data_IF_400286039222
#
_entry.id   IF_400286039222
#
_cell.length_a   1.000
_cell.length_b   1.000
_cell.length_c   1.000
_cell.angle_alpha   90.00
_cell.angle_beta   90.00
_cell.angle_gamma   90.00
#
_symmetry.space_group_name_H-M   'P 1'
#
loop_
_entity.id
_entity.type
_entity.pdbx_description
1 polymer ?
#
# COMPACT_ATOMS: atom_id res chain seq x y z
N UNK A 1 -12.26 5.54 -26.99
CA UNK A 1 -12.76 7.05 -26.45
C UNK A 1 -10.95 6.97 -25.63
N UNK A 2 -10.07 7.33 -25.92
CA UNK A 2 -8.54 7.22 -25.69
C UNK A 2 -8.05 8.18 -24.57
N UNK A 3 -8.52 8.63 -23.24
CA UNK A 3 -7.75 9.34 -22.51
C UNK A 3 -6.34 9.74 -22.47
N UNK A 4 -5.59 10.41 -22.85
CA UNK A 4 -3.94 11.49 -22.65
C UNK A 4 -3.98 11.48 -21.27
N UNK A 5 -2.81 10.86 -20.50
CA UNK A 5 -2.77 11.65 -19.51
C UNK A 5 -1.81 13.08 -19.54
N UNK A 6 -2.26 14.02 -18.61
CA UNK A 6 -1.56 15.27 -18.32
C UNK A 6 -0.18 15.04 -18.28
N UNK A 7 0.77 15.82 -19.38
CA UNK A 7 2.19 16.10 -19.09
C UNK A 7 2.41 16.86 -17.75
N UNK A 8 1.75 17.24 -16.65
CA UNK A 8 1.81 18.49 -16.04
C UNK A 8 3.61 18.59 -14.63
N UNK A 9 3.99 16.65 -15.09
CA UNK A 9 4.95 17.11 -14.07
C UNK A 9 5.93 17.29 -14.39
N UNK A 10 6.70 17.09 -15.93
CA UNK A 10 7.69 16.88 -16.31
C UNK A 10 8.68 18.60 -16.89
N UNK A 11 7.51 19.69 -17.15
CA UNK A 11 7.66 20.65 -17.29
C UNK A 11 7.95 21.64 -16.37
N UNK A 12 7.31 21.31 -14.93
CA UNK A 12 7.91 21.82 -13.86
C UNK A 12 9.39 21.51 -13.23
N UNK A 13 9.96 20.12 -13.63
CA UNK A 13 11.10 19.84 -13.32
C UNK A 13 12.11 20.15 -14.00
N UNK A 14 11.67 20.79 -15.79
CA UNK A 14 12.49 21.17 -16.41
C UNK A 14 12.65 22.54 -16.21
N UNK A 15 11.55 23.38 -16.06
CA UNK A 15 12.08 24.82 -15.62
C UNK A 15 12.62 24.92 -14.52
N UNK A 16 12.58 24.39 -13.17
CA UNK A 16 13.77 24.31 -12.13
C UNK A 16 15.11 24.21 -12.54
N UNK A 17 15.33 22.98 -13.15
CA UNK A 17 16.86 22.63 -13.81
C UNK A 17 17.22 23.27 -14.58
N UNK A 18 16.35 24.08 -15.61
CA UNK A 18 17.36 25.54 -16.24
C UNK A 18 17.32 26.74 -15.32
N UNK A 19 16.62 26.62 -13.89
CA UNK A 19 16.35 27.88 -13.59
C UNK A 19 18.16 27.51 -12.45
N UNK A 20 18.15 26.15 -12.03
CA UNK A 20 19.25 26.24 -11.09
C UNK A 20 20.88 26.42 -12.24
N UNK A 21 20.96 25.79 -13.45
CA UNK A 21 22.06 25.90 -14.19
C UNK A 21 21.78 27.18 -14.43
N UNK A 22 21.17 28.18 -14.60
CA UNK A 22 21.33 29.44 -14.68
C UNK A 22 21.66 30.33 -13.94
N UNK A 23 21.31 29.98 -12.53
CA UNK A 23 22.19 30.46 -11.19
C UNK A 23 23.21 30.32 -11.25
N UNK A 24 23.67 28.73 -11.29
CA UNK A 24 25.35 28.19 -11.25
C UNK A 24 26.07 29.15 -12.42
N UNK A 25 25.89 29.01 -13.66
CA UNK A 25 26.42 29.69 -14.51
C UNK A 25 26.33 31.60 -14.04
N UNK A 26 25.49 32.09 -13.98
CA UNK A 26 25.85 33.35 -13.07
C UNK A 26 26.73 33.62 -12.10
N UNK A 27 26.33 33.04 -11.55
CA UNK A 27 27.40 33.23 -9.90
C UNK A 27 28.47 32.45 -10.56
N UNK A 28 29.43 31.62 -11.52
CA UNK A 28 30.03 31.33 -11.94
C UNK A 28 31.13 32.44 -12.62
N UNK A 29 30.13 33.00 -13.15
CA UNK A 29 30.79 34.14 -13.95
C UNK A 29 31.14 35.30 -13.38
N UNK A 30 30.04 35.54 -12.17
CA UNK A 30 30.75 36.69 -11.15
C UNK A 30 31.76 36.60 -10.90
N UNK A 31 32.08 35.35 -10.04
CA UNK A 31 33.42 35.15 -9.42
C UNK A 31 34.49 34.96 -10.28
N UNK A 32 34.32 34.87 -11.68
CA UNK A 32 35.67 35.33 -12.39
C UNK A 32 35.70 36.17 -12.95
N UNK A 33 34.44 37.31 -13.15
CA UNK A 33 34.77 38.70 -13.24
C UNK A 33 35.37 39.40 -12.09
N UNK A 34 34.82 39.03 -10.89
CA UNK A 34 35.75 39.44 -9.74
C UNK A 34 37.42 39.24 -9.78
N UNK A 35 38.05 37.96 -10.21
CA UNK A 35 38.94 37.56 -10.26
C UNK A 35 39.67 38.29 -11.29
N UNK A 36 39.28 38.52 -12.50
CA UNK A 36 40.10 39.05 -13.53
C UNK A 36 40.22 40.26 -13.18
N UNK A 37 39.05 41.43 -12.31
CA UNK A 37 39.09 42.37 -12.04
C UNK A 37 40.06 42.87 -10.97
N UNK A 38 40.24 41.71 -10.48
CA UNK A 38 41.28 42.08 -9.11
C UNK A 38 42.83 41.50 -10.02
N UNK A 39 42.68 40.69 -10.94
CA UNK A 39 44.33 40.22 -11.63
C UNK A 39 44.58 41.38 -11.96
N UNK A 40 43.46 42.09 -13.06
CA UNK A 40 43.65 43.46 -13.72
C UNK A 40 44.35 44.49 -12.86
N UNK A 41 43.68 44.90 -11.49
CA UNK A 41 44.14 46.13 -11.16
C UNK A 41 45.36 45.52 -10.25
N UNK A 42 45.60 44.37 -9.70
CA UNK A 42 46.94 44.05 -9.33
C UNK A 42 47.91 43.69 -9.96
N UNK A 43 47.65 43.48 -11.54
CA UNK A 43 48.40 44.16 -12.26
C UNK A 43 49.21 45.55 -12.85
N UNK A 44 48.41 46.29 -12.75
CA UNK A 44 48.42 47.67 -12.93
C UNK A 44 48.90 48.26 -11.86
N UNK A 45 48.64 47.60 -10.96
CA UNK A 45 48.80 48.24 -9.37
C UNK A 45 50.52 48.21 -9.05
N UNK A 46 50.99 46.79 -9.75
CA UNK A 46 52.51 46.45 -9.35
C UNK A 46 53.33 47.51 -11.34
N UNK A 47 52.43 47.50 -12.13
CA UNK A 47 53.47 47.95 -13.01
C UNK A 47 53.69 49.13 -13.13
N UNK A 48 52.53 50.08 -12.65
CA UNK A 48 52.87 51.44 -12.03
C UNK A 48 53.97 51.88 -11.03
N UNK A 49 54.36 50.56 -10.36
CA UNK A 49 55.19 51.14 -8.93
C UNK A 49 56.65 50.51 -9.13
N UNK A 50 56.99 50.23 -10.19
CA UNK A 50 58.45 50.01 -10.67
C UNK A 50 59.37 51.24 -10.34
N UNK A 51 58.73 52.44 -8.79
CA UNK A 51 59.66 53.42 -9.06
C UNK A 51 59.76 53.58 -7.17
N UNK A 52 60.40 53.15 -6.52
CA UNK A 52 60.63 54.06 -5.27
C UNK A 52 60.05 52.94 -4.04
N UNK A 53 60.94 53.57 -2.91
CA UNK A 53 61.16 52.54 -1.49
C UNK A 53 60.32 52.73 -0.44
N UNK A 54 59.21 53.64 -0.93
CA UNK A 54 58.39 53.51 0.42
C UNK A 54 56.75 52.17 1.01
N UNK A 55 57.68 51.53 0.72
CA UNK A 55 56.75 50.00 0.62
C UNK A 55 56.21 49.47 1.80
N UNK A 56 55.54 50.02 2.57
CA UNK A 56 54.38 49.54 4.13
C UNK A 56 53.33 50.06 3.79
N UNK A 57 53.18 51.59 3.92
CA UNK A 57 52.02 52.43 4.45
C UNK A 57 50.81 51.78 3.08
N UNK A 58 51.13 52.08 1.80
CA UNK A 58 50.61 52.13 0.52
C UNK A 58 50.04 50.48 0.34
N UNK A 59 50.30 49.59 0.60
CA UNK A 59 50.22 47.97 0.22
C UNK A 59 49.10 47.92 1.86
N UNK A 60 49.10 48.44 2.83
CA UNK A 60 48.32 48.48 4.08
C UNK A 60 46.81 48.84 3.33
N UNK A 61 46.78 50.18 3.18
CA UNK A 61 44.94 50.35 2.11
C UNK A 61 44.77 49.62 1.16
N UNK A 62 45.64 48.86 0.49
CA UNK A 62 44.79 47.97 -0.54
C UNK A 62 44.27 47.12 0.42
N UNK A 63 44.85 46.15 0.89
CA UNK A 63 44.55 45.15 1.78
C UNK A 63 43.50 45.25 2.71
N UNK A 64 43.13 46.69 3.24
CA UNK A 64 41.97 46.52 3.73
C UNK A 64 40.60 46.66 2.94
N UNK A 65 40.64 47.42 1.80
CA UNK A 65 39.96 47.16 0.74
C UNK A 65 39.36 46.19 0.28
N UNK A 66 40.63 45.06 -0.11
CA UNK A 66 40.31 43.70 -0.46
C UNK A 66 39.79 42.70 0.56
N UNK A 67 40.39 43.08 2.21
CA UNK A 67 39.63 42.37 3.15
C UNK A 67 37.83 43.09 3.71
N UNK A 68 37.54 44.26 3.21
CA UNK A 68 36.53 44.73 3.56
C UNK A 68 35.75 43.98 1.81
N UNK A 69 36.08 43.96 0.91
CA UNK A 69 35.29 43.27 -0.23
C UNK A 69 34.96 41.42 -0.02
N UNK A 70 35.77 41.10 0.64
CA UNK A 70 36.43 39.87 0.54
C UNK A 70 34.80 39.46 2.12
N UNK A 71 34.99 40.02 3.13
CA UNK A 71 33.92 39.93 4.12
C UNK A 71 32.62 40.04 3.79
N UNK A 72 31.79 40.77 2.61
CA UNK A 72 30.53 41.24 1.85
C UNK A 72 30.56 40.36 1.10
N UNK A 73 31.54 39.37 0.51
CA UNK A 73 31.16 37.95 -0.61
C UNK A 73 31.13 37.15 0.65
N UNK A 74 32.10 36.89 1.44
CA UNK A 74 31.52 35.55 2.82
C UNK A 74 30.52 35.90 3.31
N UNK A 75 30.00 36.84 3.68
CA UNK A 75 28.82 36.84 4.09
C UNK A 75 27.45 36.81 2.91
N UNK A 76 27.56 37.41 1.37
CA UNK A 76 26.57 36.79 0.81
C UNK A 76 26.63 35.80 0.38
N UNK A 77 27.60 34.77 0.35
CA UNK A 77 27.83 33.35 0.22
C UNK A 77 27.56 32.81 0.94
N UNK A 78 27.73 33.15 2.08
CA UNK A 78 26.93 32.57 3.58
C UNK A 78 25.19 32.40 3.17
N UNK A 79 24.73 33.88 3.10
CA UNK A 79 22.81 33.94 3.15
C UNK A 79 22.65 33.06 1.65
N UNK A 80 23.18 32.94 0.62
CA UNK A 80 22.75 32.14 0.02
C UNK A 80 23.00 30.27 -0.33
N UNK A 81 24.27 30.41 0.53
CA UNK A 81 23.80 29.00 1.64
C UNK A 81 23.08 28.37 2.55
N UNK A 82 22.53 29.79 3.30
CA UNK A 82 22.08 29.31 4.38
C UNK A 82 19.89 29.17 3.71
N UNK A 83 19.65 29.68 2.45
CA UNK A 83 18.73 29.86 1.53
C UNK A 83 18.26 28.95 0.85
N UNK A 84 19.62 28.44 0.11
CA UNK A 84 19.84 27.06 -0.16
C UNK A 84 19.33 25.64 0.65
N UNK A 85 19.93 25.69 1.85
CA UNK A 85 19.48 24.60 2.90
C UNK A 85 17.86 24.65 3.52
N UNK A 86 17.85 25.61 3.49
CA UNK A 86 15.99 26.29 3.72
C UNK A 86 15.25 25.51 2.75
N UNK A 87 15.86 25.63 1.47
CA UNK A 87 14.30 24.92 0.11
C UNK A 87 14.82 23.93 0.23
N UNK A 88 16.30 23.00 0.38
CA UNK A 88 16.53 21.31 0.27
C UNK A 88 16.08 21.25 1.55
N UNK A 89 15.91 21.51 2.79
CA UNK A 89 15.05 20.93 3.98
C UNK A 89 13.24 21.13 3.88
N UNK A 90 12.71 21.87 3.08
CA UNK A 90 11.56 21.81 2.58
C UNK A 90 11.43 20.68 1.46
N UNK A 91 12.21 20.60 0.42
CA UNK A 91 11.71 19.89 -0.48
C UNK A 91 12.19 18.40 0.49
N UNK A 92 12.98 17.91 1.39
CA UNK A 92 13.16 16.70 1.71
C UNK A 92 11.56 16.13 2.98
N UNK A 93 10.98 17.55 3.34
CA UNK A 93 10.30 17.51 3.76
C UNK A 93 8.56 16.73 3.15
N UNK A 94 8.48 17.59 2.18
CA UNK A 94 7.82 16.88 1.33
C UNK A 94 7.78 15.99 0.38
N UNK A 95 9.14 15.83 0.06
CA UNK A 95 9.39 14.14 -0.32
C UNK A 95 9.16 12.94 0.52
N UNK A 96 9.14 13.30 1.89
CA UNK A 96 9.03 12.42 3.17
C UNK A 96 7.74 12.51 3.30
N UNK A 97 6.54 13.21 2.97
CA UNK A 97 4.90 12.80 3.15
C UNK A 97 4.43 12.26 1.81
N UNK A 98 4.99 12.60 0.71
CA UNK A 98 4.73 11.80 -0.76
C UNK A 98 4.84 10.08 -0.45
N UNK A 99 6.34 9.82 0.37
CA UNK A 99 6.67 8.72 0.28
C UNK A 99 5.52 7.80 1.45
N UNK A 100 5.05 9.16 2.39
CA UNK A 100 4.58 8.40 3.39
C UNK A 100 2.84 8.17 2.64
N UNK A 101 2.41 8.72 2.09
CA UNK A 101 1.29 8.74 1.22
C UNK A 101 1.23 7.83 0.28
N UNK A 102 2.73 7.47 -0.15
CA UNK A 102 2.53 6.36 -1.40
C UNK A 102 2.60 4.70 -0.63
N UNK A 103 3.11 4.71 0.97
CA UNK A 103 3.53 3.70 1.26
C UNK A 103 1.94 3.36 1.88
N UNK A 104 0.81 4.49 2.26
CA UNK A 104 -0.12 4.26 2.99
C UNK A 104 -1.39 3.46 1.23
N UNK A 105 -0.96 3.92 0.56
CA UNK A 105 -1.90 3.83 -1.01
C UNK A 105 -0.98 2.26 -1.30
N UNK A 106 0.13 1.69 -1.55
CA UNK A 106 0.12 0.85 -1.69
C UNK A 106 0.11 -0.08 -0.68
N UNK A 107 -0.58 -0.21 0.92
CA UNK A 107 -0.98 -0.80 1.61
C UNK A 107 -2.70 -0.98 1.38
N UNK A 108 -3.16 -0.10 0.92
CA UNK A 108 -4.53 -0.01 0.84
C UNK A 108 -4.62 -1.12 -0.45
N UNK A 109 -4.17 -0.74 -1.41
CA UNK A 109 -3.98 -1.70 -2.47
C UNK A 109 -3.15 -3.24 -2.51
N UNK A 110 -2.86 -3.33 -1.30
CA UNK A 110 -2.31 -4.56 -1.23
C UNK A 110 -3.51 -5.60 -0.24
N UNK A 111 -4.83 -4.45 0.23
CA UNK A 111 -5.37 -5.12 1.17
C UNK A 111 -6.92 -5.27 0.21
N UNK A 112 -6.87 -4.54 -1.07
CA UNK A 112 -7.73 -4.61 -1.95
C UNK A 112 -7.47 -6.04 -3.06
N UNK A 113 -5.93 -5.94 -3.70
CA UNK A 113 -5.96 -7.63 -3.74
C UNK A 113 -6.02 -8.27 -3.32
N UNK A 114 -5.69 -8.63 -1.66
CA UNK A 114 -6.11 -9.47 -0.63
C UNK A 114 -7.27 -9.79 -0.78
N UNK A 115 -7.98 -9.20 -0.32
CA UNK A 115 -10.00 -9.28 -0.64
C UNK A 115 -10.25 -9.84 -1.94
N UNK A 116 -9.51 -9.44 -3.52
CA UNK A 116 -9.72 -10.03 -4.74
C UNK A 116 -9.59 -11.06 -4.90
N UNK A 117 -8.16 -11.27 -4.49
CA UNK A 117 -7.69 -12.89 -4.51
C UNK A 117 -8.86 -13.81 -4.12
N UNK A 118 -9.24 -13.69 -2.20
CA UNK A 118 -10.07 -14.18 -1.59
C UNK A 118 -11.96 -14.37 -2.21
N UNK A 119 -12.03 -13.62 -3.11
CA UNK A 119 -13.24 -13.43 -3.66
C UNK A 119 -13.21 -14.44 -4.61
N UNK A 120 -12.00 -14.39 -5.42
CA UNK A 120 -11.60 -15.39 -6.55
C UNK A 120 -11.30 -16.79 -6.33
N UNK A 121 -10.74 -16.97 -5.23
CA UNK A 121 -10.91 -18.40 -4.93
C UNK A 121 -12.26 -18.75 -4.46
N UNK A 122 -12.99 -17.69 -3.59
CA UNK A 122 -14.59 -18.47 -3.48
C UNK A 122 -15.21 -18.89 -5.17
N UNK A 123 -14.76 -17.79 -5.77
CA UNK A 123 -15.75 -18.08 -6.86
C UNK A 123 -15.22 -19.43 -7.82
N UNK A 124 -13.80 -19.56 -7.37
CA UNK A 124 -13.29 -20.57 -8.01
C UNK A 124 -14.18 -22.07 -7.25
N UNK A 125 -13.92 -21.98 -6.31
CA UNK A 125 -14.46 -23.10 -5.34
C UNK A 125 -15.83 -23.30 -5.91
N UNK A 126 -16.86 -22.59 -5.88
CA UNK A 126 -18.24 -22.52 -6.49
C UNK A 126 -17.97 -23.45 -7.62
N UNK A 127 -16.62 -22.68 -8.90
CA UNK A 127 -17.01 -23.43 -9.91
C UNK A 127 -16.95 -24.73 -10.09
N UNK A 128 -15.87 -25.23 -9.24
CA UNK A 128 -15.36 -26.20 -9.12
C UNK A 128 -16.48 -27.46 -8.70
N UNK A 129 -16.92 -27.12 -7.58
CA UNK A 129 -18.63 -27.61 -7.03
C UNK A 129 -19.10 -27.98 -7.77
N UNK A 130 -19.37 -26.85 -8.37
CA UNK A 130 -20.19 -27.03 -9.44
C UNK A 130 -19.97 -28.02 -10.92
N UNK A 131 -18.72 -27.90 -11.19
CA UNK A 131 -18.13 -29.05 -12.60
C UNK A 131 -18.20 -30.36 -11.74
N UNK A 132 -17.72 -30.74 -10.45
CA UNK A 132 -18.30 -31.87 -9.89
C UNK A 132 -19.28 -32.22 -9.72
N UNK A 133 -20.46 -31.76 -9.71
CA UNK A 133 -21.89 -31.55 -9.41
C UNK A 133 -22.63 -32.13 -11.09
N UNK A 134 -22.08 -31.30 -12.01
CA UNK A 134 -22.82 -32.07 -12.95
C UNK A 134 -21.67 -33.65 -14.18
N UNK A 135 -20.64 -33.41 -13.36
CA UNK A 135 -19.94 -34.83 -14.13
C UNK A 135 -19.28 -35.88 -12.64
N UNK A 136 -19.83 -36.81 -13.06
CA UNK A 136 -19.55 -37.69 -11.85
C UNK A 136 -18.54 -38.54 -11.83
N UNK A 137 -17.50 -38.29 -13.46
CA UNK A 137 -16.14 -38.36 -13.22
C UNK A 137 -15.34 -37.27 -12.80
N UNK A 138 -15.66 -36.10 -12.64
CA UNK A 138 -15.07 -35.00 -11.80
C UNK A 138 -15.45 -35.63 -9.97
N UNK A 139 -16.18 -35.28 -10.08
CA UNK A 139 -16.52 -35.25 -8.24
C UNK A 139 -15.85 -36.64 -7.93
N UNK A 140 -15.57 -38.06 -8.53
CA UNK A 140 -14.38 -39.12 -8.14
C UNK A 140 -12.84 -38.90 -7.54
N UNK A 141 -13.00 -37.49 -7.92
CA UNK A 141 -11.23 -36.63 -7.42
C UNK A 141 -11.58 -36.12 -6.09
N UNK A 142 -12.15 -35.90 -5.82
CA UNK A 142 -12.27 -35.17 -4.78
C UNK A 142 -14.05 -35.75 -3.89
N UNK A 143 -13.98 -37.11 -3.83
CA UNK A 143 -14.90 -37.70 -3.28
C UNK A 143 -14.93 -38.41 -2.14
N UNK A 144 -15.35 -37.32 -0.88
CA UNK A 144 -15.41 -37.03 0.69
C UNK A 144 -16.48 -38.53 0.76
N UNK A 145 -17.25 -38.79 0.26
CA UNK A 145 -18.70 -39.95 0.36
C UNK A 145 -18.90 -40.86 -0.78
N UNK A 146 -17.79 -42.13 -0.93
CA UNK A 146 -17.07 -42.94 -1.59
C UNK A 146 -18.79 -43.64 -1.42
N UNK A 147 -19.18 -44.59 -2.23
CA UNK A 147 -20.30 -45.00 -2.77
C UNK A 147 -21.63 -45.04 -2.96
N UNK A 148 -21.83 -43.28 -2.54
CA UNK A 148 -23.47 -42.84 -3.09
C UNK A 148 -23.41 -42.15 -3.85
N UNK A 149 -24.72 -42.58 -4.69
CA UNK A 149 -25.66 -42.19 -5.88
C UNK A 149 -25.05 -40.89 -6.44
N UNK A 150 -24.45 -40.63 -7.51
CA UNK A 150 -24.20 -39.36 -8.06
C UNK A 150 -25.11 -38.11 -7.76
N UNK A 151 -26.68 -38.31 -7.51
CA UNK A 151 -27.77 -37.43 -7.42
C UNK A 151 -27.78 -37.29 -6.11
N UNK A 152 -27.52 -38.00 -5.02
CA UNK A 152 -27.06 -37.48 -3.51
C UNK A 152 -26.13 -37.11 -3.49
N UNK A 153 -24.86 -37.42 -4.14
CA UNK A 153 -23.57 -36.52 -3.58
C UNK A 153 -23.52 -35.13 -4.52
N UNK A 154 -24.65 -34.71 -4.91
CA UNK A 154 -24.80 -33.45 -5.46
C UNK A 154 -25.49 -32.68 -4.77
N UNK A 155 -26.33 -33.57 -3.69
CA UNK A 155 -27.24 -32.60 -2.23
C UNK A 155 -26.08 -32.68 -1.07
N UNK A 156 -24.84 -33.08 -1.19
CA UNK A 156 -23.85 -33.43 -0.33
C UNK A 156 -22.87 -32.15 -0.27
N UNK A 157 -22.87 -32.18 -1.87
CA UNK A 157 -21.76 -30.67 -2.42
C UNK A 157 -22.22 -29.30 -2.15
N UNK A 158 -23.96 -29.35 -2.02
CA UNK A 158 -24.28 -27.99 -2.18
C UNK A 158 -24.71 -28.40 -0.58
N UNK A 159 -24.69 -28.92 -0.13
CA UNK A 159 -24.51 -28.47 1.65
C UNK A 159 -23.42 -27.92 2.23
N UNK A 160 -22.05 -28.86 1.77
CA UNK A 160 -20.67 -28.31 1.90
C UNK A 160 -21.18 -26.73 1.65
N UNK A 161 -21.36 -26.24 0.52
CA UNK A 161 -21.16 -25.26 -0.32
C UNK A 161 -22.25 -24.13 0.79
N UNK A 162 -23.15 -24.67 1.50
CA UNK A 162 -24.35 -24.37 2.38
C UNK A 162 -23.72 -23.88 3.58
N UNK A 163 -23.08 -24.70 4.53
CA UNK A 163 -22.11 -24.58 5.14
C UNK A 163 -20.77 -23.93 5.09
N UNK A 164 -20.36 -23.22 4.03
CA UNK A 164 -19.27 -22.57 3.70
C UNK A 164 -19.65 -21.17 3.74
N UNK A 165 -21.46 -20.64 3.11
CA UNK A 165 -21.36 -19.92 2.83
C UNK A 165 -21.83 -19.40 4.27
N UNK A 166 -22.18 -19.84 5.55
CA UNK A 166 -22.37 -19.47 6.79
C UNK A 166 -21.23 -19.62 7.57
N UNK A 167 -20.58 -20.21 7.23
CA UNK A 167 -18.78 -19.83 7.55
C UNK A 167 -18.48 -18.64 7.24
N UNK A 168 -18.84 -18.03 5.89
CA UNK A 168 -18.24 -16.98 5.69
C UNK A 168 -19.09 -15.43 6.23
N UNK A 169 -20.50 -15.52 6.28
CA UNK A 169 -21.43 -14.87 6.85
C UNK A 169 -21.13 -15.04 8.99
N UNK A 170 -20.46 -15.60 9.12
CA UNK A 170 -20.20 -15.06 10.48
C UNK A 170 -18.81 -14.76 10.95
N UNK A 171 -17.42 -14.86 9.44
CA UNK A 171 -16.67 -14.58 10.02
C UNK A 171 -16.71 -12.81 9.45
N UNK A 172 -17.29 -12.28 8.56
CA UNK A 172 -17.98 -10.74 8.29
C UNK A 172 -18.64 -10.55 9.22
N UNK A 173 -18.86 -10.77 10.08
CA UNK A 173 -19.62 -10.57 11.21
C UNK A 173 -21.47 -10.00 10.53
N UNK A 174 -21.78 -10.81 9.25
CA UNK A 174 -22.84 -10.57 8.98
C UNK A 174 -24.26 -11.11 9.42
N UNK A 175 -23.89 -12.28 10.08
CA UNK A 175 -24.49 -12.90 10.90
C UNK A 175 -24.42 -12.93 12.33
N UNK A 176 -24.99 -12.57 13.38
CA UNK A 176 -24.92 -12.58 15.04
C UNK A 176 -25.32 -14.55 15.28
N UNK A 177 -25.13 -14.87 16.30
CA UNK A 177 -25.06 -16.27 17.11
C UNK A 177 -26.55 -16.56 16.49
N UNK A 178 -27.54 -16.04 16.90
CA UNK A 178 -28.48 -16.13 17.26
C UNK A 178 -28.96 -16.09 15.62
N UNK A 179 -29.07 -15.09 14.23
CA UNK A 179 -29.58 -15.85 13.36
C UNK A 179 -28.75 -16.91 12.61
N UNK A 180 -27.42 -17.17 13.13
CA UNK A 180 -26.78 -18.31 12.66
C UNK A 180 -27.60 -19.41 13.10
N UNK A 181 -28.28 -19.41 14.12
CA UNK A 181 -29.22 -20.85 14.78
C UNK A 181 -30.61 -20.66 14.34
N UNK A 182 -31.13 -19.35 13.63
CA UNK A 182 -32.26 -19.88 12.89
C UNK A 182 -31.77 -20.25 11.68
N UNK A 183 -31.03 -20.15 11.22
CA UNK A 183 -30.49 -20.90 9.27
C UNK A 183 -29.98 -22.26 10.25
N UNK A 184 -29.75 -22.40 10.83
CA UNK A 184 -29.38 -23.80 11.20
C UNK A 184 -30.29 -25.06 11.87
N UNK A 185 -31.53 -23.96 12.07
CA UNK A 185 -32.80 -24.60 12.31
C UNK A 185 -33.68 -25.09 11.19
N UNK A 186 -33.41 -24.27 9.59
CA UNK A 186 -33.76 -25.00 8.96
C UNK A 186 -33.19 -25.78 8.08
N UNK A 187 -31.58 -25.54 7.96
CA UNK A 187 -30.76 -26.93 7.88
C UNK A 187 -31.12 -27.91 8.27
N UNK A 188 -31.62 -28.32 9.97
CA UNK A 188 -31.94 -29.26 10.94
C UNK A 188 -33.26 -29.91 9.94
N UNK A 189 -34.22 -29.23 9.24
CA UNK A 189 -35.19 -29.63 8.90
C UNK A 189 -35.13 -30.42 7.46
N UNK A 190 -33.95 -30.22 6.86
CA UNK A 190 -33.47 -30.93 5.58
C UNK A 190 -32.92 -32.36 5.99
N UNK A 191 -33.93 -33.30 5.56
CA UNK A 191 -33.02 -34.60 5.27
C UNK A 191 -31.87 -34.85 4.24
N UNK A 192 -31.74 -34.45 3.74
CA UNK A 192 -30.22 -34.60 2.72
C UNK A 192 -29.21 -33.58 3.90
N UNK A 193 -29.55 -32.74 4.28
CA UNK A 193 -28.72 -31.58 5.37
C UNK A 193 -28.14 -32.64 6.59
N UNK A 194 -29.31 -33.01 7.21
CA UNK A 194 -28.79 -34.27 8.60
C UNK A 194 -27.99 -35.94 7.72
N UNK A 195 -28.14 -36.04 6.99
CA UNK A 195 -27.58 -37.29 6.09
C UNK A 195 -26.00 -36.44 5.88
N UNK A 196 -26.19 -35.87 5.01
CA UNK A 196 -24.46 -34.81 4.78
C UNK A 196 -23.71 -34.32 5.96
N UNK A 197 -24.60 -34.07 6.82
CA UNK A 197 -24.07 -33.41 8.51
C UNK A 197 -23.26 -35.07 9.33
N UNK A 198 -24.61 -36.11 9.35
CA UNK A 198 -23.89 -37.17 10.38
C UNK A 198 -22.51 -38.01 9.28
N UNK A 199 -22.45 -37.25 7.89
CA UNK A 199 -20.62 -38.23 7.66
C UNK A 199 -19.62 -36.98 7.73
N UNK A 200 -20.15 -35.84 7.54
CA UNK A 200 -19.27 -34.46 7.59
C UNK A 200 -18.79 -33.99 9.03
N UNK A 201 -19.50 -34.62 9.39
CA UNK A 201 -19.00 -33.61 11.28
C UNK A 201 -17.88 -34.13 11.50
N UNK A 202 -17.53 -35.19 11.87
CA UNK A 202 -16.01 -35.54 12.19
C UNK A 202 -15.12 -34.74 11.89
N UNK A 203 -14.67 -34.67 10.31
CA UNK A 203 -13.67 -33.91 9.71
C UNK A 203 -13.62 -32.52 10.50
N UNK A 204 -15.02 -31.78 10.62
CA UNK A 204 -15.12 -30.47 11.29
C UNK A 204 -14.66 -30.33 12.55
N UNK A 205 -15.15 -31.27 13.71
CA UNK A 205 -14.72 -31.81 14.67
C UNK A 205 -12.84 -32.28 15.29
N UNK A 206 -12.10 -32.40 13.95
CA UNK A 206 -11.25 -32.32 13.74
C UNK A 206 -10.20 -31.24 14.03
N UNK A 207 -10.59 -30.54 13.36
CA UNK A 207 -10.24 -28.60 13.44
C UNK A 207 -10.12 -27.89 14.79
N UNK A 208 -8.90 -27.38 15.50
CA UNK A 208 -8.67 -26.36 16.45
C UNK A 208 -10.18 -26.34 16.70
N UNK A 209 -10.30 -26.26 18.22
CA UNK A 209 -11.30 -25.35 19.04
C UNK A 209 -11.71 -23.75 18.56
N UNK A 210 -10.63 -22.98 18.71
CA UNK A 210 -11.04 -21.74 18.48
C UNK A 210 -11.19 -21.51 17.07
N UNK A 211 -11.07 -22.38 15.96
CA UNK A 211 -11.59 -22.18 14.83
C UNK A 211 -12.63 -21.70 14.35
N UNK A 212 -13.00 -20.35 13.70
CA UNK A 212 -14.31 -20.25 13.35
C UNK A 212 -15.31 -21.42 12.54
N UNK A 213 -14.88 -22.57 11.84
CA UNK A 213 -15.21 -23.66 11.43
C UNK A 213 -15.78 -24.74 12.65
N UNK A 214 -14.70 -24.49 13.25
CA UNK A 214 -15.14 -25.45 14.60
C UNK A 214 -16.45 -24.78 15.30
N UNK A 215 -16.42 -23.70 15.45
CA UNK A 215 -17.47 -22.99 15.96
C UNK A 215 -18.44 -23.04 15.42
N UNK A 216 -18.78 -22.71 14.19
CA UNK A 216 -19.66 -23.02 13.69
C UNK A 216 -20.86 -24.16 13.58
N UNK A 217 -19.79 -25.22 12.95
CA UNK A 217 -19.61 -27.31 13.67
C UNK A 217 -20.69 -26.90 14.72
N UNK A 218 -20.26 -26.82 16.01
CA UNK A 218 -20.49 -26.31 17.53
C UNK A 218 -22.30 -26.28 17.12
N UNK A 219 -22.15 -24.97 16.70
CA UNK A 219 -23.87 -24.44 16.58
C UNK A 219 -24.37 -25.05 15.79
N UNK A 220 -24.02 -25.87 14.74
CA UNK A 220 -24.63 -26.58 13.85
C UNK A 220 -25.24 -27.93 14.48
N UNK A 221 -24.79 -28.59 15.26
CA UNK A 221 -24.71 -29.93 15.93
C UNK A 221 -25.44 -29.94 16.85
N UNK A 222 -25.48 -28.56 17.61
CA UNK A 222 -26.12 -28.10 19.10
C UNK A 222 -27.83 -28.53 18.42
N UNK A 223 -28.14 -27.71 17.52
CA UNK A 223 -29.46 -27.43 16.45
C UNK A 223 -30.04 -28.87 16.06
N UNK A 224 -29.08 -29.37 15.67
CA UNK A 224 -29.20 -30.83 14.70
C UNK A 224 -29.74 -31.47 16.24
N UNK A 225 -28.65 -31.79 16.88
CA UNK A 225 -29.28 -32.82 18.17
C UNK A 225 -30.50 -32.18 18.84
N UNK A 226 -30.79 -31.21 18.68
CA UNK A 226 -32.11 -30.28 19.68
C UNK A 226 -33.24 -31.06 18.74
N UNK A 227 -34.16 -31.74 19.81
CA UNK A 227 -35.23 -32.54 19.18
C UNK A 227 -36.50 -31.20 19.03
N UNK A 228 -37.21 -31.31 18.10
CA UNK A 228 -38.05 -29.77 17.81
C UNK A 228 -39.24 -30.00 18.66
N UNK A 229 -38.78 -29.02 19.68
CA UNK A 229 -40.26 -28.81 20.52
C UNK A 229 -41.44 -28.45 20.18
N UNK A 230 -42.36 -28.84 20.58
CA UNK A 230 -44.37 -28.97 19.95
C UNK A 230 -44.10 -27.41 19.15
N UNK A 231 -44.93 -27.38 18.03
CA UNK A 231 -45.11 -26.08 17.21
C UNK A 231 -45.43 -24.90 18.01
N UNK A 232 -44.65 -24.17 18.06
CA UNK A 232 -45.48 -22.58 18.63
C UNK A 232 -46.99 -22.53 18.26
N UNK A 233 -48.21 -22.20 19.16
CA UNK A 233 -49.24 -21.91 18.69
C UNK A 233 -49.53 -20.94 17.50
N UNK A 234 -50.07 -20.76 16.39
CA UNK A 234 -50.13 -19.92 15.37
C UNK A 234 -50.55 -18.39 16.49
N UNK A 235 -49.59 -17.06 15.58
CA UNK A 235 -50.10 -15.99 16.63
C UNK A 235 -51.56 -15.54 15.80
#
# INVERSE_FOLDING_TARGET
MTGTPAPSGRLRSTAKFALWTAATLAGTALVSAAAVLVSGWLIDTVQRREGGLDRAEGRSQIGNYFGAASAVFSGLAFLILVVALLLQYQELRMQRTELADQREELTQSRQELHRSAEANMRSLHVQLTRMAMEDPSLAAVWNGFPGIPHEEERQYLFANLTFGHLLLARQWGSYSDDELRVHARSLRSSEPYRRYWALSRDAKFALPGDSHERKLAELIDEEIRTTPGPPAPPQ
#
